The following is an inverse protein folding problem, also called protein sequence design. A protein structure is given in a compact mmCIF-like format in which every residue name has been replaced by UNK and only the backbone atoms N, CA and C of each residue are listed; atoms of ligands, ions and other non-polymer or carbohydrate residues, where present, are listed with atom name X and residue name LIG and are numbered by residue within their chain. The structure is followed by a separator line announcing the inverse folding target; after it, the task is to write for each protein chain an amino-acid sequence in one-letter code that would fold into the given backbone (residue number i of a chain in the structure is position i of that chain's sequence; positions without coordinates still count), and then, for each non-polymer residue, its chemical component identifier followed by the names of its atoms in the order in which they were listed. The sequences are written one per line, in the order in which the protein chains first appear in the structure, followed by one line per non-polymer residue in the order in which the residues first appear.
data_IF_881731076236
#
_entry.id   IF_881731076236
#
_cell.length_a   1.000
_cell.length_b   1.000
_cell.length_c   1.000
_cell.angle_alpha   90.00
_cell.angle_beta   90.00
_cell.angle_gamma   90.00
#
_symmetry.space_group_name_H-M   'P 1'
#
loop_
_entity.id
_entity.type
_entity.pdbx_description
1 polymer ?
#
# COMPACT_ATOMS: atom_id res chain seq x y z
N UNK A 1 -20.34 -12.02 -15.24
CA UNK A 1 -18.50 -11.43 -14.76
C UNK A 1 -18.68 -10.03 -16.13
N UNK A 2 -17.87 -9.04 -15.64
CA UNK A 2 -18.27 -7.96 -16.61
C UNK A 2 -16.14 -8.11 -17.16
N UNK A 3 -16.10 -8.54 -18.19
CA UNK A 3 -15.31 -9.05 -18.88
C UNK A 3 -14.79 -7.48 -19.77
N UNK A 4 -13.87 -7.03 -19.10
CA UNK A 4 -13.19 -5.65 -19.86
C UNK A 4 -12.59 -4.53 -18.75
N UNK A 5 -12.51 -5.01 -17.51
CA UNK A 5 -11.96 -3.66 -16.83
C UNK A 5 -10.42 -4.00 -17.06
N UNK A 6 -9.64 -3.31 -17.13
CA UNK A 6 -7.92 -3.32 -17.30
C UNK A 6 -8.20 -3.14 -15.88
N UNK A 7 -7.86 -3.79 -15.06
CA UNK A 7 -7.22 -3.51 -13.77
C UNK A 7 -5.86 -3.32 -13.47
N UNK A 8 -5.67 -1.61 -13.35
CA UNK A 8 -4.53 -0.99 -13.68
C UNK A 8 -3.49 -1.50 -12.60
N UNK A 9 -2.70 -2.58 -12.75
CA UNK A 9 -2.29 -3.32 -11.68
C UNK A 9 -1.35 -2.92 -10.52
N UNK A 10 -0.86 -1.66 -11.42
CA UNK A 10 0.66 -0.71 -10.25
C UNK A 10 -0.28 -0.18 -9.00
N UNK A 11 -0.45 -0.99 -7.83
CA UNK A 11 -0.58 -0.36 -6.60
C UNK A 11 0.54 -0.57 -5.48
N UNK A 12 1.18 0.35 -6.56
CA UNK A 12 2.02 0.83 -5.52
C UNK A 12 1.51 1.49 -4.43
N UNK A 13 1.39 1.16 -2.86
CA UNK A 13 0.78 1.67 -1.88
C UNK A 13 1.43 2.38 -0.85
N UNK A 14 1.26 3.41 -0.13
CA UNK A 14 2.51 3.87 0.85
C UNK A 14 2.11 3.34 2.16
N UNK A 15 3.56 2.75 2.48
CA UNK A 15 4.22 2.77 4.34
C UNK A 15 3.98 3.63 5.05
N UNK A 16 3.76 3.53 5.96
CA UNK A 16 3.82 4.59 7.10
C UNK A 16 5.49 4.62 7.65
N UNK A 17 6.23 4.19 7.08
CA UNK A 17 7.64 3.75 7.25
C UNK A 17 8.06 5.07 6.13
N UNK A 18 9.18 6.06 6.72
CA UNK A 18 10.17 6.81 6.49
C UNK A 18 11.25 6.29 5.78
N UNK A 19 11.73 6.71 4.71
CA UNK A 19 13.07 6.24 4.29
C UNK A 19 14.02 7.05 4.51
N UNK A 20 13.41 8.73 4.42
CA UNK A 20 14.69 9.50 4.53
C UNK A 20 13.23 11.19 4.14
N UNK A 21 13.62 12.26 4.72
CA UNK A 21 13.18 13.70 4.34
C UNK A 21 12.20 13.43 3.71
N UNK A 22 13.08 13.31 2.07
CA UNK A 22 12.35 13.32 0.97
C UNK A 22 11.63 11.86 0.81
N UNK A 23 11.32 11.30 0.61
CA UNK A 23 11.22 9.36 0.79
C UNK A 23 10.72 8.81 1.94
N UNK A 24 9.25 8.45 0.96
CA UNK A 24 8.85 6.89 1.62
C UNK A 24 8.71 5.72 1.27
N UNK A 25 8.64 4.70 2.44
CA UNK A 25 8.66 3.37 1.82
C UNK A 25 7.29 3.00 1.14
N UNK A 26 7.04 1.93 -0.32
CA UNK A 26 6.02 1.46 -1.21
C UNK A 26 6.28 0.56 -0.72
N UNK A 27 4.73 -0.50 -0.73
CA UNK A 27 4.68 -2.11 -1.78
C UNK A 27 4.31 -2.25 -2.59
N UNK A 28 4.69 -2.71 -3.76
CA UNK A 28 3.98 -2.88 -5.13
C UNK A 28 3.11 -4.70 -4.88
N UNK A 29 1.87 -4.63 -4.62
CA UNK A 29 1.00 -5.82 -4.68
C UNK A 29 0.57 -6.18 -6.25
N UNK A 30 1.78 -5.87 -6.88
CA UNK A 30 1.36 -7.39 -8.32
C UNK A 30 2.46 -7.97 -7.73
N UNK A 31 3.72 -7.51 -7.36
CA UNK A 31 5.03 -8.35 -7.72
C UNK A 31 5.72 -8.64 -6.63
N UNK A 32 5.15 -8.05 -5.28
CA UNK A 32 5.21 -8.48 -3.52
C UNK A 32 7.00 -7.41 -3.39
N UNK A 33 7.05 -6.45 -4.75
CA UNK A 33 9.11 -5.69 -4.51
C UNK A 33 8.33 -4.59 -3.25
N UNK A 34 9.30 -4.33 -2.56
CA UNK A 34 9.19 -2.97 -1.77
C UNK A 34 10.66 -2.08 -2.18
N UNK A 35 9.65 -0.75 -2.17
CA UNK A 35 10.50 0.16 -3.23
C UNK A 35 10.47 1.49 -2.01
N UNK A 36 11.14 2.58 -2.41
CA UNK A 36 11.03 4.28 -1.74
C UNK A 36 10.85 4.88 -2.96
N UNK A 37 10.50 5.88 -2.58
CA UNK A 37 10.05 6.80 -3.68
C UNK A 37 9.38 8.35 -3.09
N UNK A 38 9.57 9.15 -3.25
CA UNK A 38 9.55 10.49 -3.28
C UNK A 38 7.92 11.11 -2.56
N UNK A 39 7.86 11.51 -1.59
CA UNK A 39 6.87 11.93 -0.63
C UNK A 39 5.79 12.62 -1.32
N UNK A 40 6.15 13.28 -2.39
CA UNK A 40 5.26 14.36 -3.55
C UNK A 40 4.83 13.21 -4.52
N UNK A 41 4.71 11.75 -4.66
CA UNK A 41 4.41 10.81 -6.21
C UNK A 41 2.88 10.54 -5.50
N UNK A 42 2.06 10.27 -6.63
CA UNK A 42 1.01 9.86 -6.14
C UNK A 42 0.37 8.51 -6.01
N UNK A 43 0.64 7.73 -5.02
CA UNK A 43 0.81 6.55 -4.62
C UNK A 43 -0.67 5.94 -4.08
N UNK A 44 -0.99 4.97 -3.90
CA UNK A 44 -2.19 4.28 -3.26
C UNK A 44 -2.30 4.46 -1.73
N UNK A 45 -3.38 4.23 -1.00
CA UNK A 45 -3.43 3.99 0.49
C UNK A 45 -4.60 3.05 0.63
N UNK A 46 -3.75 1.89 1.35
CA UNK A 46 -4.34 0.79 2.08
C UNK A 46 -4.46 1.20 3.57
N UNK A 47 -5.57 1.71 4.54
CA UNK A 47 -5.54 1.46 5.76
C UNK A 47 -5.61 -0.12 6.25
N UNK A 48 -5.15 -0.18 7.38
CA UNK A 48 -4.94 -1.18 7.91
C UNK A 48 -5.35 -1.17 9.68
N UNK A 49 -6.53 -2.31 9.38
CA UNK A 49 -7.17 -2.08 11.31
C UNK A 49 -7.20 -3.32 11.95
N UNK A 50 -6.55 -3.33 13.06
CA UNK A 50 -6.38 -4.19 13.68
C UNK A 50 -8.07 -4.78 14.54
N UNK A 51 -8.26 -6.19 14.67
CA UNK A 51 -9.04 -7.06 14.74
C UNK A 51 -9.15 -7.68 15.94
N UNK A 52 -8.68 -6.97 17.05
CA UNK A 52 -8.51 -7.79 18.40
C UNK A 52 -10.32 -7.81 18.77
N UNK A 53 -10.87 -8.40 18.73
CA UNK A 53 -11.72 -9.35 19.55
C UNK A 53 -11.50 -9.35 21.15
N UNK A 54 -11.71 -9.11 21.34
CA UNK A 54 -11.90 -9.37 23.36
C UNK A 54 -12.52 -10.57 23.72
N UNK A 55 -11.92 -11.69 23.65
CA UNK A 55 -12.91 -12.58 24.21
C UNK A 55 -12.76 -12.52 25.84
N UNK A 56 -13.79 -11.97 26.07
CA UNK A 56 -13.70 -11.74 27.86
C UNK A 56 -14.27 -13.75 28.02
N UNK A 57 -13.63 -14.33 28.72
CA UNK A 57 -14.09 -15.34 29.42
C UNK A 57 -14.32 -15.08 30.60
#
# INVERSE_FOLDING_TARGET
MPIGKSIKTRLYSWSSSENNANNAWNFNFNNGNTNNNNKNNTNYVRAVRDFTAKLSL
#
